data_IF_164712059086
#
_entry.id   IF_164712059086
#
_cell.length_a   1.000
_cell.length_b   1.000
_cell.length_c   1.000
_cell.angle_alpha   90.00
_cell.angle_beta   90.00
_cell.angle_gamma   90.00
#
_symmetry.space_group_name_H-M   'P 1'
#
loop_
_entity.id
_entity.type
_entity.pdbx_description
1 polymer ?
#
# COMPACT_ATOMS: atom_id res chain seq x y z
N UNK A 1 -19.22 -1.87 -28.57
CA UNK A 1 -20.12 -3.40 -27.88
C UNK A 1 -18.69 -3.74 -27.09
N UNK A 2 -18.23 -3.79 -26.09
CA UNK A 2 -17.38 -4.11 -25.34
C UNK A 2 -17.26 -5.63 -25.08
N UNK A 3 -17.14 -6.46 -25.54
CA UNK A 3 -16.86 -8.05 -25.50
C UNK A 3 -16.60 -8.92 -24.52
N UNK A 4 -17.32 -8.92 -23.12
CA UNK A 4 -17.24 -9.49 -22.89
C UNK A 4 -16.27 -10.84 -22.49
N UNK A 5 -15.14 -10.68 -21.74
CA UNK A 5 -13.94 -11.94 -21.96
C UNK A 5 -14.20 -12.76 -20.69
N UNK A 6 -14.81 -14.18 -21.65
CA UNK A 6 -15.58 -15.32 -20.87
C UNK A 6 -14.41 -15.71 -19.98
N UNK A 7 -13.16 -15.29 -19.72
CA UNK A 7 -12.47 -16.01 -18.47
C UNK A 7 -12.04 -14.67 -17.67
N UNK A 8 -12.66 -14.39 -16.02
CA UNK A 8 -12.03 -13.64 -15.18
C UNK A 8 -10.43 -13.99 -15.15
N UNK A 9 -9.42 -12.75 -14.87
CA UNK A 9 -8.54 -13.05 -15.12
C UNK A 9 -7.70 -13.70 -13.71
N UNK A 10 -6.91 -15.43 -14.12
CA UNK A 10 -6.68 -15.91 -12.74
C UNK A 10 -5.89 -14.88 -11.76
N UNK A 11 -6.88 -14.89 -10.61
CA UNK A 11 -5.93 -13.90 -9.84
C UNK A 11 -5.01 -15.27 -9.06
N UNK A 12 -3.65 -14.81 -8.99
CA UNK A 12 -2.57 -15.68 -8.35
C UNK A 12 -3.02 -15.68 -6.72
N UNK A 13 -3.29 -14.01 -6.38
CA UNK A 13 -3.46 -13.68 -5.02
C UNK A 13 -5.32 -13.37 -4.51
N UNK A 14 -5.82 -13.68 -3.54
CA UNK A 14 -7.10 -13.32 -2.83
C UNK A 14 -7.22 -13.02 -1.49
N UNK A 15 -8.01 -11.69 -1.24
CA UNK A 15 -8.20 -11.62 0.20
C UNK A 15 -9.30 -12.95 0.73
N UNK A 16 -8.85 -13.40 1.91
CA UNK A 16 -9.93 -14.09 2.53
C UNK A 16 -11.44 -13.85 3.19
N UNK A 17 -12.33 -14.42 2.81
CA UNK A 17 -13.69 -13.22 3.01
C UNK A 17 -13.97 -13.30 4.38
N UNK A 18 -13.19 -13.76 5.12
CA UNK A 18 -13.62 -13.68 6.80
C UNK A 18 -12.71 -13.26 7.32
N UNK A 19 -11.87 -11.84 6.87
CA UNK A 19 -10.93 -11.44 7.63
C UNK A 19 -11.72 -10.20 8.54
N UNK A 20 -11.15 -9.27 9.04
CA UNK A 20 -12.24 -8.52 9.96
C UNK A 20 -10.55 -7.21 9.34
N UNK A 21 -11.92 -6.14 9.31
CA UNK A 21 -10.75 -4.74 8.66
C UNK A 21 -9.56 -4.52 9.62
N UNK A 22 -9.61 -4.99 10.53
CA UNK A 22 -8.20 -4.46 11.83
C UNK A 22 -7.24 -5.86 10.49
N UNK A 23 -7.67 -6.81 10.79
CA UNK A 23 -6.64 -7.52 10.03
C UNK A 23 -5.90 -7.10 8.57
N UNK A 24 -6.69 -6.68 8.07
CA UNK A 24 -6.83 -5.84 5.99
C UNK A 24 -5.52 -4.96 6.44
N UNK A 25 -6.14 -4.35 7.20
CA UNK A 25 -5.21 -2.78 7.24
C UNK A 25 -4.09 -2.96 8.18
N UNK A 26 -3.89 -4.04 9.08
CA UNK A 26 -2.39 -3.82 9.85
C UNK A 26 -1.79 -4.54 8.47
N UNK A 27 -2.31 -5.50 7.69
CA UNK A 27 -1.34 -6.17 6.29
C UNK A 27 -1.15 -5.09 5.66
N UNK A 28 -1.99 -4.45 5.24
CA UNK A 28 -1.83 -2.86 4.65
C UNK A 28 -0.77 -1.81 4.79
N UNK A 29 -0.39 -1.62 6.05
CA UNK A 29 0.26 -0.68 6.62
C UNK A 29 1.74 -1.43 6.91
N UNK A 30 1.84 -3.08 7.48
CA UNK A 30 3.13 -3.44 7.12
C UNK A 30 3.58 -3.28 5.73
N UNK A 31 2.90 -3.71 4.64
CA UNK A 31 3.41 -3.80 3.17
C UNK A 31 3.67 -1.96 2.70
N UNK A 32 2.91 -0.76 3.06
CA UNK A 32 3.29 0.33 3.14
C UNK A 32 4.52 0.78 3.83
N UNK A 33 4.79 0.09 5.13
CA UNK A 33 5.79 0.39 5.65
C UNK A 33 7.25 -0.47 4.75
N UNK A 34 7.19 -1.52 4.02
CA UNK A 34 8.18 -2.68 3.41
C UNK A 34 8.45 -1.51 2.22
N UNK A 35 7.61 -0.79 1.55
CA UNK A 35 7.65 -0.14 0.10
C UNK A 35 8.21 0.97 0.18
N UNK A 36 7.60 1.38 1.45
CA UNK A 36 8.13 2.95 1.69
C UNK A 36 9.65 2.55 1.99
N UNK A 37 10.44 1.56 2.46
CA UNK A 37 11.86 1.34 2.85
C UNK A 37 12.31 0.87 1.02
N UNK A 38 11.85 0.27 0.64
CA UNK A 38 12.02 0.13 -0.48
C UNK A 38 12.30 1.18 -1.75
N UNK A 39 11.08 1.90 -1.81
CA UNK A 39 11.25 3.31 -2.20
C UNK A 39 12.47 4.54 -1.77
N UNK A 40 12.53 4.60 -0.40
CA UNK A 40 13.58 4.89 0.31
C UNK A 40 15.11 4.64 0.04
N UNK A 41 15.88 3.52 -0.03
CA UNK A 41 16.83 2.88 -0.76
C UNK A 41 16.65 3.30 -1.77
N UNK A 42 15.82 2.62 -2.77
CA UNK A 42 15.28 3.24 -4.90
C UNK A 42 16.11 4.88 -4.21
N UNK A 43 15.88 5.74 -3.48
CA UNK A 43 16.28 7.21 -3.90
C UNK A 43 17.32 7.12 -3.13
N UNK A 44 17.88 6.65 -2.72
CA UNK A 44 19.28 6.93 -2.22
C UNK A 44 20.27 6.28 -3.63
N UNK A 45 19.75 5.42 -4.43
CA UNK A 45 20.61 4.61 -5.38
C UNK A 45 20.62 5.35 -6.56
N UNK A 46 19.58 6.40 -7.14
CA UNK A 46 19.39 7.14 -8.05
C UNK A 46 19.74 9.07 -8.00
N UNK A 47 20.37 8.90 -8.98
CA UNK A 47 20.55 10.01 -9.11
C UNK A 47 19.38 11.38 -10.22
N UNK A 48 19.65 12.36 -10.08
CA UNK A 48 19.17 13.53 -10.69
C UNK A 48 17.49 13.94 -10.60
N UNK A 49 16.93 13.78 -11.95
CA UNK A 49 15.74 14.32 -11.69
C UNK A 49 14.48 12.62 -11.25
N UNK A 50 15.39 11.51 -11.80
CA UNK A 50 14.83 10.23 -10.99
C UNK A 50 14.53 10.58 -9.55
N UNK A 51 15.85 10.98 -8.85
CA UNK A 51 15.40 10.57 -7.22
C UNK A 51 14.46 11.61 -6.73
N UNK A 52 14.41 12.47 -7.52
CA UNK A 52 12.88 13.71 -7.32
C UNK A 52 11.76 12.94 -7.39
N UNK A 53 11.44 12.15 -8.25
CA UNK A 53 10.39 11.33 -8.65
C UNK A 53 10.06 10.15 -7.41
N UNK A 54 11.52 9.72 -7.17
CA UNK A 54 11.55 8.61 -6.22
C UNK A 54 11.14 9.40 -4.88
N UNK A 55 11.50 10.15 -4.32
CA UNK A 55 11.21 11.37 -2.76
C UNK A 55 9.73 11.32 -3.34
N UNK A 56 9.47 11.47 -4.06
CA UNK A 56 7.73 12.33 -4.55
C UNK A 56 7.10 10.48 -4.02
N UNK A 57 7.23 9.71 -4.64
CA UNK A 57 6.62 8.53 -4.16
C UNK A 57 6.81 8.21 -2.68
N UNK A 58 8.05 8.36 -2.06
CA UNK A 58 8.07 8.57 -0.64
C UNK A 58 7.36 9.23 0.03
N UNK A 59 7.18 10.47 -0.23
CA UNK A 59 6.09 11.39 0.35
C UNK A 59 5.38 11.17 0.28
N UNK A 60 4.09 10.37 -0.84
CA UNK A 60 2.92 9.70 -1.09
C UNK A 60 2.43 8.76 0.11
N UNK A 61 3.80 7.99 -0.42
CA UNK A 61 3.45 6.66 1.22
C UNK A 61 3.48 7.01 2.09
N UNK A 62 4.13 8.13 2.69
CA UNK A 62 4.30 8.41 3.88
C UNK A 62 2.73 9.09 4.64
N UNK A 63 1.76 9.76 3.61
CA UNK A 63 0.57 10.31 3.86
C UNK A 63 -0.23 9.29 3.73
N UNK A 64 -0.25 7.98 2.87
CA UNK A 64 -1.02 6.84 2.66
C UNK A 64 -0.69 6.11 4.06
N UNK A 65 0.37 6.08 4.36
CA UNK A 65 0.69 5.13 6.22
C UNK A 65 -0.61 6.08 6.72
N UNK A 66 0.21 7.63 6.80
CA UNK A 66 -0.87 8.03 8.19
C UNK A 66 -2.20 7.94 8.33
N UNK A 67 -2.70 7.66 6.76
CA UNK A 67 -4.03 7.39 7.04
C UNK A 67 -4.59 6.10 7.30
N UNK A 68 -3.77 5.41 7.15
CA UNK A 68 -3.84 3.72 7.54
C UNK A 68 -4.00 3.68 8.66
N UNK A 69 -2.97 4.43 9.76
CA UNK A 69 -2.49 4.15 10.73
C UNK A 69 -3.78 5.19 11.58
N UNK A 70 -4.12 6.12 11.03
CA UNK A 70 -5.54 6.91 11.39
C UNK A 70 -6.62 6.22 11.56
N UNK A 71 -7.21 5.11 10.39
CA UNK A 71 -8.27 4.26 10.59
C UNK A 71 -7.96 3.11 11.17
N UNK A 72 -6.90 2.72 11.78
CA UNK A 72 -6.64 1.59 12.69
C UNK A 72 -6.69 1.86 13.81
N UNK A 73 -6.37 3.14 14.61
CA UNK A 73 -6.74 3.87 15.41
C UNK A 73 -7.90 3.88 15.90
N UNK A 74 -8.72 4.50 14.74
CA UNK A 74 -10.29 4.39 14.90
C UNK A 74 -10.97 3.38 15.44
N UNK A 75 -10.52 2.44 14.41
CA UNK A 75 -11.47 0.75 14.68
C UNK A 75 -11.32 0.36 15.49
N UNK A 76 -9.57 0.74 16.54
CA UNK A 76 -9.46 -0.09 17.76
C UNK A 76 -9.06 1.54 18.82
N UNK A 77 -10.16 2.38 19.59
CA UNK A 77 -9.82 3.22 20.16
C UNK A 77 -9.10 2.79 21.90
N UNK A 78 -8.30 2.89 21.80
CA UNK A 78 -7.47 2.97 23.30
C UNK A 78 -8.07 3.38 24.14
N UNK A 79 -8.92 2.39 25.23
CA UNK A 79 -9.31 2.67 26.39
C UNK A 79 -8.62 3.57 27.19
#
# INVERSE_FOLDING_TARGET
>A
MIKDTPNPPEKLFTVRPNLGTETLLINASQDLASITDIATQLAFEIDGPQRNIALGICRMLEGVQLLVDKVLDTAHPVA
#
